data_IF_335744364510
#
_entry.id   IF_335744364510
#
_cell.length_a   1.000
_cell.length_b   1.000
_cell.length_c   1.000
_cell.angle_alpha   90.00
_cell.angle_beta   90.00
_cell.angle_gamma   90.00
#
_symmetry.space_group_name_H-M   'P 1'
#
loop_
_entity.id
_entity.type
_entity.pdbx_description
1 polymer ?
#
# COMPACT_ATOMS: atom_id res chain seq x y z
N UNK A 1 12.52 8.78 3.69
CA UNK A 1 11.74 8.42 2.70
C UNK A 1 11.60 6.69 2.40
N UNK A 2 10.97 5.98 2.58
CA UNK A 2 10.92 4.18 2.32
C UNK A 2 10.33 3.72 1.19
N UNK A 3 10.77 3.05 0.20
CA UNK A 3 10.37 2.68 -0.96
C UNK A 3 10.34 1.03 -0.94
N UNK A 4 9.13 0.39 -1.53
CA UNK A 4 9.15 -0.79 -1.58
C UNK A 4 8.83 -0.70 -3.14
N UNK A 5 9.76 -1.84 -3.46
CA UNK A 5 9.21 -2.49 -4.94
C UNK A 5 8.48 -3.90 -4.58
N UNK A 6 7.71 -3.88 -5.70
CA UNK A 6 6.45 -4.99 -5.30
C UNK A 6 7.03 -5.99 -6.65
N UNK A 7 7.27 -7.47 -6.12
CA UNK A 7 7.53 -8.68 -7.15
C UNK A 7 6.77 -9.04 -7.44
N UNK A 8 6.72 -9.54 -8.87
CA UNK A 8 6.18 -10.31 -9.77
C UNK A 8 5.13 -11.82 -8.88
N UNK A 9 5.63 -11.82 -7.42
CA UNK A 9 4.83 -12.55 -6.94
C UNK A 9 3.47 -12.42 -5.82
N UNK A 10 3.40 -10.98 -5.94
CA UNK A 10 2.79 -10.11 -5.13
C UNK A 10 1.92 -9.10 -5.88
N UNK A 11 2.06 -9.59 -7.46
CA UNK A 11 1.38 -9.01 -8.54
C UNK A 11 -0.38 -9.34 -8.18
N UNK A 12 -1.05 -8.50 -8.76
CA UNK A 12 -2.46 -8.61 -8.22
C UNK A 12 -2.88 -8.69 -7.37
N UNK A 13 -1.78 -8.66 -6.09
CA UNK A 13 -2.48 -8.60 -4.84
C UNK A 13 -2.89 -7.11 -4.80
N UNK A 14 -4.61 -6.27 -3.74
CA UNK A 14 -4.49 -5.18 -3.19
C UNK A 14 -3.66 -4.72 -2.16
N UNK A 15 -3.54 -3.30 -2.65
CA UNK A 15 -2.06 -2.73 -1.80
C UNK A 15 -3.11 -2.52 -0.14
N UNK A 16 -4.27 -2.55 -0.03
CA UNK A 16 -4.73 -2.37 1.55
C UNK A 16 -4.32 -3.72 2.15
N UNK A 17 -4.52 -5.31 1.25
CA UNK A 17 -3.69 -6.32 1.73
C UNK A 17 -2.57 -6.37 1.57
N UNK A 18 -1.45 -5.96 0.93
CA UNK A 18 0.00 -5.69 1.16
C UNK A 18 -0.23 -5.31 2.15
N UNK A 19 -0.48 -4.05 2.71
CA UNK A 19 -0.05 -2.93 3.52
C UNK A 19 -0.20 -4.00 4.88
N UNK A 20 -1.10 -3.93 5.10
CA UNK A 20 -1.84 -5.07 6.46
C UNK A 20 -0.96 -6.37 6.39
N UNK A 21 -0.27 -7.07 5.24
CA UNK A 21 1.06 -7.71 5.31
C UNK A 21 2.25 -7.27 5.64
N UNK A 22 2.26 -6.27 4.93
CA UNK A 22 3.87 -5.49 5.61
C UNK A 22 4.20 -4.84 7.08
N UNK A 23 2.65 -4.52 7.35
CA UNK A 23 2.86 -3.56 8.79
C UNK A 23 1.31 -4.37 9.64
N UNK A 24 1.56 -5.34 10.20
CA UNK A 24 0.88 -6.22 10.76
C UNK A 24 0.15 -5.29 12.18
N UNK A 25 1.03 -4.91 12.73
CA UNK A 25 1.03 -3.79 13.96
C UNK A 25 0.07 -2.45 13.65
N UNK A 26 0.00 -2.01 12.40
CA UNK A 26 -0.68 -0.93 12.39
C UNK A 26 -2.33 -1.28 12.11
N UNK A 27 -3.42 -0.71 12.70
CA UNK A 27 -4.59 -0.46 12.65
C UNK A 27 -5.18 0.10 11.28
N UNK A 28 -5.72 -0.96 10.53
CA UNK A 28 -6.46 -0.31 9.49
C UNK A 28 -6.72 1.19 9.38
N UNK A 29 -7.32 1.43 10.21
CA UNK A 29 -7.90 3.23 10.73
C UNK A 29 -6.64 3.97 9.79
N UNK A 30 -5.53 3.77 10.90
CA UNK A 30 -4.18 4.15 10.01
C UNK A 30 -3.86 4.47 8.90
N UNK A 31 -3.73 2.80 8.48
CA UNK A 31 -2.96 2.67 7.04
C UNK A 31 -4.32 3.59 6.22
N UNK A 32 -5.54 3.41 6.29
CA UNK A 32 -6.05 4.16 5.41
C UNK A 32 -6.46 6.01 5.35
N UNK A 33 -5.78 6.72 7.31
CA UNK A 33 -5.42 7.97 7.41
C UNK A 33 -4.30 8.62 6.91
N UNK A 34 -2.72 7.11 6.24
CA UNK A 34 -2.31 7.58 5.97
C UNK A 34 -1.94 7.50 4.12
N UNK A 35 -2.50 6.74 3.94
CA UNK A 35 -3.42 6.81 2.39
C UNK A 35 -4.01 8.53 2.03
N UNK A 36 -5.07 8.30 2.67
CA UNK A 36 -5.68 9.97 2.79
C UNK A 36 -4.38 11.28 2.32
N UNK A 37 -3.65 11.41 3.55
CA UNK A 37 -2.41 11.93 3.98
C UNK A 37 -1.30 11.86 2.51
N UNK A 38 -1.57 11.25 1.55
CA UNK A 38 -0.53 10.81 0.46
C UNK A 38 1.43 10.49 1.38
N UNK A 39 1.11 9.79 2.64
CA UNK A 39 2.10 9.61 2.89
C UNK A 39 2.65 7.96 2.37
N UNK A 40 1.50 7.50 2.38
CA UNK A 40 1.87 6.11 1.19
C UNK A 40 1.58 6.43 -0.18
N UNK A 41 2.34 6.52 -1.09
CA UNK A 41 2.16 6.72 -2.40
C UNK A 41 2.24 5.63 -3.48
N UNK A 42 1.11 5.11 -4.37
CA UNK A 42 1.50 3.70 -5.43
C UNK A 42 1.83 4.66 -6.55
N UNK A 43 3.36 4.44 -6.98
CA UNK A 43 4.23 5.48 -8.17
C UNK A 43 3.98 6.52 -8.26
N UNK A 44 3.71 7.31 -7.15
CA UNK A 44 4.12 8.96 -6.60
C UNK A 44 2.70 9.29 -6.35
N UNK A 45 1.93 8.35 -6.92
CA UNK A 45 0.04 8.78 -7.14
C UNK A 45 -0.27 8.79 -5.78
N UNK A 46 -1.41 9.35 -5.29
CA UNK A 46 -2.53 9.16 -4.43
C UNK A 46 -3.05 8.35 -4.47
N UNK A 47 -3.07 6.66 -3.31
CA UNK A 47 -3.62 5.49 -3.35
C UNK A 47 -4.64 5.65 -2.56
N UNK A 48 -5.55 4.55 -3.23
CA UNK A 48 -6.78 4.56 -2.35
C UNK A 48 -6.78 3.63 -1.59
N UNK A 49 -5.90 2.51 -1.77
CA UNK A 49 -5.78 0.93 -0.97
C UNK A 49 -6.26 -0.13 -2.13
N UNK A 50 -7.66 0.30 -2.66
CA UNK A 50 -8.71 -0.41 -3.27
C UNK A 50 -7.50 -1.31 -4.65
N UNK A 51 -6.47 -0.12 -4.98
CA UNK A 51 -5.56 -0.53 -6.62
C UNK A 51 -5.23 -1.92 -6.66
N UNK A 52 -4.74 -2.89 -7.54
CA UNK A 52 -4.03 -3.86 -7.51
C UNK A 52 -3.11 -3.47 -8.09
N UNK A 53 -1.70 -3.83 -7.29
CA UNK A 53 -0.22 -3.94 -7.27
C UNK A 53 0.29 -4.76 -8.30
N UNK A 54 0.65 -3.65 -9.13
CA UNK A 54 1.23 -4.54 -10.54
C UNK A 54 2.88 -3.73 -10.65
N UNK A 55 4.02 -5.00 -11.39
CA UNK A 55 5.28 -4.70 -11.57
C UNK A 55 5.13 -3.27 -12.08
#
# INVERSE_FOLDING_TARGET
MREITIRKQNEKQRLDKFLRRYLPEAENGFLYKMLRKKNIKLNGQKASGRELLQE
#
